data_IF_949944420264
#
_entry.id   IF_949944420264
#
_cell.length_a   1.000
_cell.length_b   1.000
_cell.length_c   1.000
_cell.angle_alpha   90.00
_cell.angle_beta   90.00
_cell.angle_gamma   90.00
#
_symmetry.space_group_name_H-M   'P 1'
#
loop_
_entity.id
_entity.type
_entity.pdbx_description
1 polymer ?
#
# COMPACT_ATOMS: atom_id res chain seq x y z
N UNK A 1 1.61 15.14 -17.84
CA UNK A 1 3.06 14.86 -18.29
C UNK A 1 3.86 14.19 -17.25
N UNK A 2 4.65 13.24 -17.67
CA UNK A 2 5.38 12.64 -16.95
C UNK A 2 6.76 13.78 -16.49
N UNK A 3 7.60 13.38 -15.48
CA UNK A 3 7.87 14.19 -14.72
C UNK A 3 9.70 13.02 -14.21
N UNK A 4 10.53 13.83 -14.41
CA UNK A 4 11.81 13.74 -14.09
C UNK A 4 12.19 13.85 -12.86
N UNK A 5 12.40 12.61 -11.69
CA UNK A 5 12.37 12.58 -10.38
C UNK A 5 14.09 12.93 -10.93
N UNK A 6 15.09 12.62 -11.57
CA UNK A 6 16.15 12.58 -10.88
C UNK A 6 16.57 14.23 -11.38
N UNK A 7 16.13 14.99 -11.34
CA UNK A 7 16.32 16.41 -11.83
C UNK A 7 15.21 17.48 -10.36
N UNK A 8 15.91 18.91 -10.33
CA UNK A 8 15.76 19.43 -9.30
C UNK A 8 16.31 19.31 -7.90
N UNK A 9 15.86 20.04 -7.25
CA UNK A 9 15.99 19.81 -5.65
C UNK A 9 15.15 18.66 -4.82
N UNK A 10 16.19 17.32 -4.08
CA UNK A 10 15.09 16.47 -4.00
C UNK A 10 13.64 16.44 -2.58
N UNK A 11 13.74 17.76 -2.09
CA UNK A 11 12.56 17.98 -1.21
C UNK A 11 10.93 18.49 -2.45
N UNK A 12 11.43 19.33 -2.92
CA UNK A 12 10.29 20.14 -4.17
C UNK A 12 10.14 18.75 -5.05
N UNK A 13 10.83 18.24 -5.56
CA UNK A 13 10.73 16.82 -6.00
C UNK A 13 9.37 15.91 -5.61
N UNK A 14 10.20 15.37 -4.15
CA UNK A 14 9.35 14.57 -3.16
C UNK A 14 7.87 15.16 -2.85
N UNK A 15 8.03 16.19 -2.10
CA UNK A 15 6.35 17.05 -2.25
C UNK A 15 5.93 16.74 -3.52
N UNK A 16 6.27 17.80 -4.20
CA UNK A 16 5.08 17.71 -5.76
C UNK A 16 4.95 16.28 -6.49
N UNK A 17 5.34 15.41 -6.22
CA UNK A 17 4.95 14.09 -6.44
C UNK A 17 4.46 13.18 -5.59
N UNK A 18 4.84 13.36 -3.93
CA UNK A 18 4.02 12.66 -2.86
C UNK A 18 2.69 12.87 -2.56
N UNK A 19 2.65 14.68 -2.75
CA UNK A 19 1.37 15.20 -2.22
C UNK A 19 0.16 14.43 -3.03
N UNK A 20 -0.06 14.29 -4.21
CA UNK A 20 -1.23 14.06 -4.69
C UNK A 20 -1.40 12.24 -4.65
N UNK A 21 -0.42 11.77 -4.51
CA UNK A 21 -0.90 10.35 -3.73
C UNK A 21 -1.36 10.55 -2.35
N UNK A 22 -0.89 11.18 -1.51
CA UNK A 22 -0.98 11.71 -0.28
C UNK A 22 -3.02 11.78 -0.46
N UNK A 23 -3.14 12.70 -1.40
CA UNK A 23 -4.47 13.39 -1.70
C UNK A 23 -5.43 12.08 -2.01
N UNK A 24 -4.75 11.26 -2.87
CA UNK A 24 -5.28 9.64 -3.16
C UNK A 24 -6.39 8.92 -1.99
N UNK A 25 -5.07 8.81 -0.75
CA UNK A 25 -5.43 8.31 0.37
C UNK A 25 -6.66 8.91 1.07
N UNK A 26 -6.90 10.26 0.80
CA UNK A 26 -8.25 10.41 1.65
C UNK A 26 -9.09 10.66 1.01
N UNK A 27 -9.10 10.35 -0.47
CA UNK A 27 -10.59 9.95 -1.34
C UNK A 27 -10.73 8.67 -1.02
N UNK A 28 -9.98 7.82 -0.93
CA UNK A 28 -9.68 6.26 -0.80
C UNK A 28 -10.71 5.92 0.23
N UNK A 29 -10.05 6.50 1.41
CA UNK A 29 -10.97 6.23 2.61
C UNK A 29 -12.12 7.22 2.41
N UNK A 30 -12.49 8.20 2.50
CA UNK A 30 -13.91 8.82 2.02
C UNK A 30 -15.18 7.59 1.07
N UNK A 31 -14.53 7.33 0.51
CA UNK A 31 -14.93 5.77 -0.33
C UNK A 31 -15.44 4.97 0.39
N UNK A 32 -14.16 4.51 1.33
CA UNK A 32 -14.60 3.01 1.81
C UNK A 32 -15.19 3.29 3.23
N UNK A 33 -15.44 4.72 3.54
CA UNK A 33 -16.96 4.85 4.69
C UNK A 33 -18.12 5.06 3.59
N UNK A 34 -18.03 5.72 2.72
CA UNK A 34 -19.07 5.80 2.30
C UNK A 34 -19.92 4.96 1.60
N UNK A 35 -19.08 4.32 1.26
CA UNK A 35 -20.31 2.49 1.04
C UNK A 35 -20.22 1.87 2.32
N UNK A 36 -19.50 1.71 3.43
CA UNK A 36 -20.14 1.20 4.52
C UNK A 36 -21.05 1.45 4.97
N UNK A 37 -21.66 3.40 4.82
CA UNK A 37 -22.83 4.19 5.48
C UNK A 37 -23.74 3.82 4.59
N UNK A 38 -23.50 3.62 3.44
CA UNK A 38 -24.49 3.36 2.41
C UNK A 38 -25.54 2.10 2.31
N UNK A 39 -24.80 1.06 2.54
CA UNK A 39 -24.54 -0.34 3.05
C UNK A 39 -25.34 -0.61 4.66
N UNK A 40 -24.61 0.42 5.39
CA UNK A 40 -25.40 -0.11 6.75
C UNK A 40 -26.93 0.97 6.69
N UNK A 41 -26.92 1.83 6.15
CA UNK A 41 -28.04 2.97 6.61
C UNK A 41 -29.65 2.38 5.42
N UNK A 42 -29.18 2.03 4.33
CA UNK A 42 -29.94 1.64 3.16
C UNK A 42 -30.19 0.26 2.94
N UNK A 43 -29.60 -0.64 3.22
CA UNK A 43 -29.82 -1.49 3.31
C UNK A 43 -30.22 -2.45 4.11
N UNK A 44 -29.18 -2.67 5.45
CA UNK A 44 -29.59 -2.57 6.84
C UNK A 44 -27.94 -3.44 7.30
N UNK A 45 -28.44 -3.95 8.49
CA UNK A 45 -27.06 -4.86 9.51
C UNK A 45 -26.35 -5.61 8.79
N UNK A 46 -27.38 -6.54 8.46
CA UNK A 46 -27.25 -7.88 7.96
C UNK A 46 -25.88 -8.10 6.29
N UNK A 47 -26.57 -6.07 5.81
CA UNK A 47 -25.92 -6.18 4.35
C UNK A 47 -24.83 -5.68 4.52
N UNK A 48 -24.56 -4.93 5.75
CA UNK A 48 -23.06 -4.31 6.00
C UNK A 48 -22.06 -5.15 6.80
N UNK A 49 -22.99 -6.02 7.14
CA UNK A 49 -22.04 -7.67 7.98
C UNK A 49 -21.49 -8.53 6.76
N UNK A 50 -22.34 -8.32 5.74
CA UNK A 50 -22.01 -9.45 4.83
C UNK A 50 -20.42 -8.32 3.76
N UNK A 51 -20.54 -7.49 3.38
CA UNK A 51 -19.82 -6.50 2.96
C UNK A 51 -18.80 -6.37 3.73
N UNK A 52 -18.83 -6.52 4.95
CA UNK A 52 -17.30 -6.45 5.95
C UNK A 52 -17.12 -7.60 6.02
N UNK A 53 -17.18 -8.82 6.23
CA UNK A 53 -16.87 -10.17 6.22
C UNK A 53 -16.60 -10.25 5.02
N UNK A 54 -16.58 -10.19 3.76
CA UNK A 54 -16.49 -10.00 2.27
C UNK A 54 -15.07 -9.69 2.40
N UNK A 55 -15.38 -8.62 2.77
CA UNK A 55 -13.74 -7.57 2.77
C UNK A 55 -12.12 -8.36 3.10
N UNK A 56 -12.03 -9.21 3.98
CA UNK A 56 -11.35 -9.85 4.68
C UNK A 56 -10.89 -10.93 3.36
N UNK A 57 -11.53 -11.56 2.48
CA UNK A 57 -11.38 -12.22 1.64
C UNK A 57 -10.91 -11.48 0.38
N UNK A 58 -11.09 -10.35 0.05
CA UNK A 58 -10.88 -9.51 -0.79
C UNK A 58 -9.11 -8.83 -0.53
N UNK A 59 -9.05 -8.43 0.96
CA UNK A 59 -7.68 -8.22 0.86
C UNK A 59 -6.24 -8.91 0.53
N UNK A 60 -6.55 -10.25 0.40
CA UNK A 60 -6.28 -11.44 -0.37
C UNK A 60 -5.53 -10.79 -2.01
N UNK A 61 -6.86 -10.75 -2.53
CA UNK A 61 -6.93 -10.46 -3.84
C UNK A 61 -6.19 -9.27 -3.89
N UNK A 62 -6.49 -8.38 -3.13
CA UNK A 62 -5.21 -6.81 -2.90
C UNK A 62 -4.42 -6.82 -2.91
N UNK A 63 -3.43 -7.97 -1.87
CA UNK A 63 -2.35 -8.05 -1.85
C UNK A 63 -1.58 -8.50 -3.23
N UNK A 64 -2.17 -9.14 -3.64
CA UNK A 64 -1.46 -9.90 -5.41
C UNK A 64 -1.52 -8.76 -6.11
N UNK A 65 -2.69 -7.58 -6.35
CA UNK A 65 -2.46 -6.52 -7.34
C UNK A 65 -1.69 -5.60 -6.82
N UNK A 66 -1.50 -5.05 -5.13
CA UNK A 66 -0.65 -3.91 -5.21
C UNK A 66 0.59 -4.91 -4.89
N UNK A 67 1.55 -5.91 -5.18
CA UNK A 67 2.33 -6.58 -5.36
C UNK A 67 2.48 -6.48 -6.61
N UNK A 68 2.13 -6.94 -7.98
CA UNK A 68 2.46 -6.37 -9.33
C UNK A 68 2.57 -4.77 -8.88
N UNK A 69 1.45 -4.00 -8.95
CA UNK A 69 1.77 -2.78 -8.97
C UNK A 69 2.82 -1.95 -8.63
N UNK A 70 3.56 -2.58 -6.88
CA UNK A 70 4.96 -2.39 -6.75
C UNK A 70 6.14 -2.88 -8.35
N UNK A 71 5.97 -3.78 -7.95
CA UNK A 71 7.00 -4.88 -9.13
C UNK A 71 7.08 -4.23 -10.47
N UNK A 72 6.23 -3.56 -10.80
CA UNK A 72 6.15 -3.01 -12.12
C UNK A 72 6.76 -1.80 -11.72
N UNK A 73 6.54 -0.96 -11.11
CA UNK A 73 6.78 0.83 -10.28
C UNK A 73 8.42 0.52 -10.69
N UNK A 74 8.69 -0.22 -9.56
CA UNK A 74 10.30 -0.56 -9.64
C UNK A 74 11.11 -0.36 -10.78
N UNK A 75 11.13 -0.85 -11.02
CA UNK A 75 11.28 -1.93 -12.68
C UNK A 75 11.33 -1.13 -13.62
N UNK A 76 10.50 -0.28 -13.81
CA UNK A 76 9.92 0.94 -15.00
C UNK A 76 10.39 1.94 -14.68
N UNK A 77 10.53 2.77 -13.26
CA UNK A 77 11.23 3.37 -12.73
C UNK A 77 12.61 3.43 -12.94
N UNK A 78 13.35 2.31 -12.61
CA UNK A 78 14.46 2.08 -13.17
C UNK A 78 15.37 2.47 -14.81
N UNK A 79 14.25 1.62 -15.85
CA UNK A 79 14.62 1.56 -16.77
C UNK A 79 13.98 3.41 -17.43
N UNK A 80 13.53 4.13 -17.01
CA UNK A 80 13.13 5.49 -17.27
C UNK A 80 14.10 6.45 -16.60
N UNK A 81 14.23 6.43 -15.21
CA UNK A 81 15.72 6.70 -15.22
C UNK A 81 16.89 6.62 -15.73
N UNK A 82 17.20 5.59 -16.07
CA UNK A 82 18.24 5.16 -17.63
C UNK A 82 18.01 5.66 -18.78
N UNK A 83 16.96 6.38 -18.79
CA UNK A 83 16.52 6.67 -20.60
C UNK A 83 16.41 5.38 -21.24
N UNK A 84 16.05 4.16 -20.68
CA UNK A 84 16.16 2.74 -21.75
C UNK A 84 14.60 3.23 -22.14
N UNK A 85 14.15 3.52 -23.04
CA UNK A 85 12.13 3.37 -22.90
C UNK A 85 12.12 2.30 -23.90
N UNK A 86 13.32 1.62 -24.43
CA UNK A 86 12.90 0.32 -25.08
C UNK A 86 12.22 -0.52 -23.75
N UNK A 87 13.45 -0.55 -22.84
CA UNK A 87 12.83 -1.51 -21.83
C UNK A 87 11.80 -0.97 -20.70
N UNK A 88 11.44 0.21 -20.89
CA UNK A 88 10.40 0.69 -20.62
C UNK A 88 8.77 -0.21 -20.90
N UNK A 89 9.06 0.48 -22.04
CA UNK A 89 7.61 -0.45 -22.94
C UNK A 89 8.20 -2.18 -22.30
N UNK A 90 8.79 -2.23 -23.03
CA UNK A 90 9.08 -4.13 -23.07
C UNK A 90 8.46 -4.34 -21.29
N UNK A 91 8.91 -3.76 -20.03
CA UNK A 91 8.81 -4.27 -19.09
C UNK A 91 7.23 -4.00 -18.60
N UNK A 92 6.43 -2.75 -19.69
CA UNK A 92 5.05 -2.75 -18.93
C UNK A 92 4.22 -4.06 -19.83
N UNK A 93 4.58 -4.18 -21.40
CA UNK A 93 3.91 -5.09 -21.70
C UNK A 93 3.93 -6.49 -21.00
N UNK A 94 5.52 -7.10 -20.23
CA UNK A 94 5.50 -7.86 -19.44
C UNK A 94 4.90 -7.88 -18.67
N UNK A 95 4.81 -7.09 -17.61
CA UNK A 95 3.86 -6.74 -16.51
C UNK A 95 2.49 -7.01 -16.72
N UNK A 96 1.87 -6.38 -18.03
CA UNK A 96 0.21 -6.88 -18.46
C UNK A 96 0.01 -7.91 -18.35
N UNK A 97 0.82 -8.92 -19.59
CA UNK A 97 0.65 -9.72 -20.07
C UNK A 97 0.78 -10.85 -18.44
N UNK A 98 1.42 -10.74 -17.27
CA UNK A 98 1.87 -11.60 -16.25
C UNK A 98 0.69 -11.58 -15.19
N UNK A 99 0.50 -10.03 -15.21
CA UNK A 99 -0.51 -9.79 -14.67
C UNK A 99 -2.05 -10.35 -15.55
N UNK A 100 -2.29 -10.78 -16.25
CA UNK A 100 -3.50 -11.03 -16.97
C UNK A 100 -3.49 -12.72 -16.58
N UNK A 101 -2.12 -13.02 -16.63
CA UNK A 101 -2.32 -14.83 -16.33
C UNK A 101 -2.92 -15.11 -14.83
N UNK A 102 -1.84 -13.98 -14.04
CA UNK A 102 -2.04 -14.20 -12.66
C UNK A 102 -3.28 -13.84 -12.03
N UNK A 103 -3.96 -13.13 -12.81
CA UNK A 103 -5.00 -12.46 -12.57
C UNK A 103 -6.21 -13.27 -12.78
N UNK A 104 -6.49 -13.95 -14.06
CA UNK A 104 -7.18 -15.37 -14.48
C UNK A 104 -6.53 -16.52 -13.34
N UNK A 105 -6.06 -16.89 -12.76
CA UNK A 105 -5.56 -18.00 -11.82
C UNK A 105 -5.88 -17.53 -10.51
N UNK A 106 -6.01 -16.69 -10.00
CA UNK A 106 -7.15 -15.78 -8.75
C UNK A 106 -8.45 -15.74 -9.34
N UNK A 107 -8.75 -15.68 -10.60
CA UNK A 107 -10.38 -15.44 -10.54
C UNK A 107 -10.97 -17.22 -10.67
N UNK A 108 -10.39 -17.71 -11.47
CA UNK A 108 -10.89 -19.22 -11.28
C UNK A 108 -10.84 -19.83 -9.74
N UNK A 109 -9.56 -19.33 -8.91
CA UNK A 109 -9.51 -20.04 -7.66
C UNK A 109 -10.75 -19.17 -6.74
N UNK A 110 -10.86 -17.81 -6.90
CA UNK A 110 -12.00 -17.17 -6.15
C UNK A 110 -13.38 -17.93 -6.36
N UNK A 111 -13.60 -18.01 -7.94
CA UNK A 111 -14.85 -18.53 -8.13
C UNK A 111 -15.19 -19.73 -7.77
N UNK A 112 -14.03 -20.70 -7.81
CA UNK A 112 -14.25 -22.38 -7.14
C UNK A 112 -14.43 -22.33 -6.03
N UNK A 113 -13.24 -21.64 -5.21
CA UNK A 113 -12.90 -21.53 -3.77
C UNK A 113 -14.21 -20.46 -3.07
N UNK A 114 -14.80 -19.64 -3.62
CA UNK A 114 -15.57 -18.68 -3.19
C UNK A 114 -16.14 -19.15 -1.97
N UNK A 115 -17.31 -20.29 -2.06
CA UNK A 115 -18.09 -20.92 -0.76
C UNK A 115 -16.85 -21.59 0.28
N UNK A 116 -16.30 -21.87 -0.22
CA UNK A 116 -15.22 -22.41 1.23
C UNK A 116 -14.35 -21.32 2.17
N UNK A 117 -14.05 -20.88 1.11
CA UNK A 117 -13.37 -19.69 1.59
C UNK A 117 -14.47 -18.81 2.83
N UNK A 118 -14.96 -18.66 2.65
CA UNK A 118 -16.60 -17.99 3.17
C UNK A 118 -16.91 -19.03 4.35
N UNK A 119 -16.67 -20.16 4.15
CA UNK A 119 -17.03 -21.24 5.27
C UNK A 119 -15.69 -21.23 6.37
N UNK A 120 -14.95 -20.87 5.37
CA UNK A 120 -13.26 -21.09 6.25
C UNK A 120 -13.24 -19.89 7.59
N UNK A 121 -13.86 -18.73 6.97
CA UNK A 121 -14.17 -17.69 7.79
C UNK A 121 -14.89 -17.84 8.77
N UNK A 122 -16.12 -18.87 8.79
CA UNK A 122 -17.13 -19.10 9.41
C UNK A 122 -18.25 -18.26 9.52
N UNK A 123 -18.36 -17.61 8.49
CA UNK A 123 -18.74 -16.85 8.09
C UNK A 123 -20.93 -17.46 8.43
N UNK A 124 -21.20 -16.69 9.11
CA UNK A 124 -22.62 -16.98 9.45
C UNK A 124 -23.60 -17.10 8.56
N UNK A 125 -24.77 -18.08 8.65
CA UNK A 125 -25.48 -18.98 7.63
C UNK A 125 -26.49 -17.43 6.70
N UNK A 126 -27.34 -16.82 8.16
CA UNK A 126 -28.13 -15.17 7.92
C UNK A 126 -27.09 -14.50 6.82
N UNK A 127 -26.23 -14.29 6.72
CA UNK A 127 -25.15 -13.56 6.09
C UNK A 127 -25.07 -14.08 4.77
N UNK A 128 -24.65 -15.59 4.79
CA UNK A 128 -23.79 -16.61 3.42
C UNK A 128 -24.22 -16.06 2.40
N UNK A 129 -25.14 -16.05 2.10
CA UNK A 129 -25.98 -15.38 0.27
C UNK A 129 -25.46 -14.19 -0.03
N UNK A 130 -25.80 -13.33 0.76
CA UNK A 130 -25.43 -11.60 0.37
C UNK A 130 -23.54 -11.78 0.59
N UNK A 131 -22.93 -12.30 1.28
CA UNK A 131 -21.31 -12.61 1.31
C UNK A 131 -21.06 -13.22 0.12
N UNK A 132 -21.61 -14.27 -0.26
CA UNK A 132 -21.15 -14.88 -1.30
C UNK A 132 -21.32 -14.33 -2.93
N UNK A 133 -22.45 -13.88 -2.96
CA UNK A 133 -23.04 -12.69 -4.32
C UNK A 133 -22.25 -11.20 -4.28
N UNK A 134 -22.02 -10.67 -3.48
CA UNK A 134 -20.69 -9.44 -3.05
C UNK A 134 -19.38 -9.96 -3.52
N UNK A 135 -18.59 -11.01 -2.96
CA UNK A 135 -17.64 -11.87 -3.34
C UNK A 135 -17.69 -12.29 -5.24
N UNK A 136 -18.77 -12.69 -5.39
CA UNK A 136 -18.47 -13.49 -6.84
C UNK A 136 -18.40 -12.10 -7.91
N UNK A 137 -19.67 -11.02 -7.28
CA UNK A 137 -18.85 -9.67 -8.40
C UNK A 137 -17.63 -9.04 -8.01
N UNK A 138 -17.16 -9.41 -6.75
CA UNK A 138 -15.97 -8.75 -6.92
C UNK A 138 -14.40 -9.30 -7.51
N UNK A 139 -14.90 -10.43 -7.41
CA UNK A 139 -13.67 -11.72 -8.36
C UNK A 139 -13.98 -11.50 -9.62
N UNK A 140 -15.80 -11.03 -10.06
CA UNK A 140 -16.02 -11.03 -11.72
C UNK A 140 -15.20 -9.42 -11.80
N UNK A 141 -14.52 -8.51 -11.07
CA UNK A 141 -14.13 -7.12 -11.14
C UNK A 141 -12.44 -7.64 -10.72
N UNK A 142 -11.92 -8.44 -10.39
CA UNK A 142 -10.23 -8.65 -10.44
C UNK A 142 -10.01 -7.93 -11.09
N UNK A 143 -9.94 -8.31 -12.59
CA UNK A 143 -9.24 -7.67 -13.82
C UNK A 143 -9.31 -6.03 -14.11
N UNK A 144 -10.04 -5.44 -13.90
CA UNK A 144 -10.41 -4.34 -13.21
C UNK A 144 -9.44 -3.21 -12.01
N UNK A 145 -9.18 -4.21 -11.05
CA UNK A 145 -9.00 -3.68 -9.51
C UNK A 145 -7.25 -4.03 -10.29
N UNK A 146 -6.49 -5.32 -10.97
CA UNK A 146 -5.26 -5.60 -11.49
C UNK A 146 -4.76 -4.43 -12.02
N UNK A 147 -5.36 -4.11 -13.76
CA UNK A 147 -4.84 -3.21 -14.42
C UNK A 147 -4.77 -1.86 -13.84
N UNK A 148 -5.96 -1.54 -13.38
CA UNK A 148 -5.72 -0.66 -12.67
C UNK A 148 -4.38 -0.23 -11.41
N UNK A 149 -4.36 -1.52 -10.72
CA UNK A 149 -2.84 -1.16 -9.80
C UNK A 149 -1.38 -0.80 -10.66
N UNK A 150 -1.63 -2.21 -11.72
CA UNK A 150 -0.79 -1.89 -12.56
C UNK A 150 -0.22 -0.29 -13.35
N UNK A 151 -1.81 0.22 -14.03
CA UNK A 151 -1.56 1.57 -14.51
C UNK A 151 -1.16 2.59 -13.28
N UNK A 152 -1.30 2.35 -11.92
CA UNK A 152 -1.00 3.21 -11.29
C UNK A 152 0.44 3.42 -10.91
N UNK A 153 0.53 2.28 -11.05
CA UNK A 153 2.24 1.73 -10.41
C UNK A 153 3.16 2.11 -11.77
N UNK A 154 2.38 1.98 -13.18
CA UNK A 154 3.14 2.73 -14.27
C UNK A 154 3.36 4.24 -14.54
N UNK A 155 2.00 4.84 -13.78
CA UNK A 155 2.45 6.55 -13.84
C UNK A 155 3.14 7.36 -12.50
N UNK A 156 3.31 5.78 -11.32
CA UNK A 156 3.82 6.63 -10.69
C UNK A 156 5.33 6.65 -10.61
N UNK A 157 6.04 5.39 -11.58
CA UNK A 157 7.08 4.97 -11.94
C UNK A 157 7.46 6.12 -13.19
N UNK A 158 6.44 6.93 -14.06
CA UNK A 158 7.03 8.04 -14.74
C UNK A 158 6.96 9.35 -14.27
N UNK A 159 6.80 9.47 -13.15
CA UNK A 159 6.81 10.17 -11.70
C UNK A 159 5.22 11.30 -12.17
N UNK A 160 4.25 10.27 -12.60
CA UNK A 160 2.65 11.38 -12.94
C UNK A 160 1.95 10.82 -11.86
N UNK A 161 2.34 11.36 -10.76
CA UNK A 161 1.07 11.57 -9.41
C UNK A 161 0.28 12.29 -9.41
N UNK A 162 -0.56 13.11 -10.39
CA UNK A 162 -1.41 13.36 -10.58
C UNK A 162 -2.45 12.19 -11.52
N UNK A 163 -2.39 12.15 -12.39
CA UNK A 163 -3.43 11.26 -13.53
C UNK A 163 -3.96 10.49 -12.52
N UNK A 164 -3.12 9.59 -11.69
CA UNK A 164 -3.91 8.62 -10.64
C UNK A 164 -4.51 8.77 -9.52
N UNK A 165 -4.03 10.34 -9.02
CA UNK A 165 -4.89 10.96 -7.85
C UNK A 165 -6.30 11.65 -8.81
N UNK A 166 -6.68 12.03 -9.78
CA UNK A 166 -7.54 12.61 -10.35
C UNK A 166 -8.58 11.66 -10.77
N UNK A 167 -7.97 10.42 -11.39
CA UNK A 167 -8.88 9.26 -11.61
C UNK A 167 -10.02 8.68 -10.32
N UNK A 168 -8.91 8.09 -9.34
CA UNK A 168 -9.06 7.99 -7.72
C UNK A 168 -10.37 8.69 -7.90
N UNK A 169 -10.46 10.38 -7.35
CA UNK A 169 -10.89 11.36 -6.94
C UNK A 169 -12.56 11.19 -7.73
N UNK A 170 -12.06 11.32 -9.00
CA UNK A 170 -13.31 11.11 -9.91
C UNK A 170 -14.14 9.93 -9.82
N UNK A 171 -13.45 8.41 -10.09
CA UNK A 171 -14.22 7.45 -9.27
C UNK A 171 -14.93 7.21 -8.53
N UNK A 172 -14.50 7.72 -7.27
CA UNK A 172 -14.82 7.61 -5.62
C UNK A 172 -15.99 8.83 -5.81
N UNK A 173 -15.90 9.55 -6.28
CA UNK A 173 -17.10 10.25 -6.47
C UNK A 173 -18.32 10.01 -7.15
N UNK A 174 -17.68 9.47 -8.31
CA UNK A 174 -18.66 8.11 -8.73
C UNK A 174 -19.39 6.76 -8.49
N UNK A 175 -18.83 6.25 -7.59
CA UNK A 175 -18.59 5.16 -6.99
C UNK A 175 -19.71 5.79 -5.96
N UNK A 176 -19.72 6.37 -4.77
CA UNK A 176 -20.46 7.21 -3.82
C UNK A 176 -22.15 7.37 -4.72
N UNK A 177 -22.16 8.19 -5.77
CA UNK A 177 -23.38 8.73 -6.21
C UNK A 177 -24.07 7.54 -6.89
N UNK A 178 -23.26 6.41 -6.96
CA UNK A 178 -24.12 5.00 -8.25
C UNK A 178 -24.55 3.88 -6.91
N UNK A 179 -23.67 4.07 -5.50
CA UNK A 179 -24.17 3.24 -4.55
C UNK A 179 -25.63 3.88 -4.38
N UNK A 180 -25.56 5.34 -3.71
CA UNK A 180 -26.51 5.58 -3.57
C UNK A 180 -27.82 5.36 -4.31
N UNK A 181 -27.40 5.47 -5.61
CA UNK A 181 -28.81 5.22 -6.56
C UNK A 181 -28.90 3.73 -6.64
N UNK A 182 -28.26 2.80 -6.81
CA UNK A 182 -28.38 1.39 -7.35
C UNK A 182 -28.87 0.63 -5.48
N UNK A 183 -28.55 1.40 -4.43
CA UNK A 183 -29.13 1.05 -3.24
C UNK A 183 -30.66 1.72 -3.15
N UNK A 184 -30.67 2.78 -3.16
CA UNK A 184 -31.51 3.77 -3.24
C UNK A 184 -32.99 3.51 -3.79
N UNK A 185 -32.48 3.82 -5.18
CA UNK A 185 -33.84 4.29 -6.24
C UNK A 185 -33.83 2.78 -6.64
N UNK A 186 -33.38 2.03 -6.91
CA UNK A 186 -33.08 0.53 -7.58
C UNK A 186 -33.60 -0.74 -6.69
N UNK A 187 -33.09 -0.51 -5.40
CA UNK A 187 -33.55 -1.29 -4.81
C UNK A 187 -32.94 -2.83 -4.70
N UNK A 188 -31.41 -2.84 -5.40
CA UNK A 188 -30.44 -3.94 -5.58
C UNK A 188 -30.10 -4.39 -4.55
N UNK A 189 -30.02 -3.99 -3.05
CA UNK A 189 -29.42 -4.30 -1.77
C UNK A 189 -28.03 -4.25 -1.93
N UNK A 190 -27.22 -5.62 -1.38
CA UNK A 190 -25.75 -5.70 -1.12
C UNK A 190 -24.99 -5.77 -2.71
N UNK A 191 -26.11 -6.32 -3.86
CA UNK A 191 -25.47 -6.25 -5.36
C UNK A 191 -25.29 -4.91 -5.89
N UNK A 192 -25.75 -3.88 -4.94
CA UNK A 192 -26.06 -2.08 -5.61
C UNK A 192 -24.67 -2.02 -5.36
N UNK A 193 -23.88 -2.38 -3.68
CA UNK A 193 -22.76 -1.83 -3.93
C UNK A 193 -21.81 -2.70 -4.57
N UNK A 194 -21.98 -3.47 -5.14
CA UNK A 194 -20.83 -4.39 -5.32
C UNK A 194 -20.93 -4.34 -6.59
N UNK A 195 -22.12 -3.95 -7.86
CA UNK A 195 -22.17 -3.39 -9.02
C UNK A 195 -21.24 -2.12 -8.94
N UNK A 196 -21.56 -0.99 -8.22
CA UNK A 196 -21.48 0.08 -8.57
C UNK A 196 -19.73 0.29 -8.44
N UNK A 197 -19.42 -0.13 -7.75
CA UNK A 197 -17.99 -0.67 -7.41
C UNK A 197 -16.96 -1.10 -8.73
N UNK A 198 -18.04 -2.31 -9.10
CA UNK A 198 -17.39 -2.43 -10.36
C UNK A 198 -17.11 -2.08 -11.73
N UNK A 199 -18.14 -1.15 -11.81
CA UNK A 199 -18.33 -0.52 -12.56
C UNK A 199 -17.50 0.95 -12.64
N UNK A 200 -17.34 0.99 -11.98
CA UNK A 200 -16.73 2.91 -11.45
C UNK A 200 -15.29 2.09 -11.59
N UNK A 201 -14.66 0.90 -10.68
CA UNK A 201 -13.39 0.77 -11.37
C UNK A 201 -12.94 0.06 -12.64
N UNK A 202 -14.07 -0.46 -13.65
CA UNK A 202 -13.87 -0.84 -14.61
C UNK A 202 -13.65 0.67 -15.59
N UNK A 203 -14.60 1.50 -15.43
CA UNK A 203 -14.19 2.49 -16.29
C UNK A 203 -12.74 3.63 -15.83
N UNK A 204 -12.60 3.10 -14.60
CA UNK A 204 -11.00 3.98 -14.14
C UNK A 204 -10.32 3.05 -14.80
N UNK A 205 -10.24 1.92 -14.97
CA UNK A 205 -9.14 0.74 -15.50
C UNK A 205 -9.23 1.15 -16.90
N UNK A 206 -10.03 1.41 -17.60
CA UNK A 206 -9.98 1.06 -19.47
C UNK A 206 -9.60 2.58 -19.50
N UNK A 207 -9.91 3.75 -18.57
CA UNK A 207 -9.33 4.90 -19.16
C UNK A 207 -7.87 5.35 -18.67
N UNK A 208 -7.66 4.56 -17.14
CA UNK A 208 -6.17 4.40 -17.07
C UNK A 208 -5.49 4.07 -18.22
N UNK A 209 -5.60 2.41 -18.83
CA UNK A 209 -4.75 2.01 -19.83
C UNK A 209 -4.77 2.70 -20.67
N UNK A 210 -5.96 3.20 -21.61
CA UNK A 210 -5.56 4.42 -22.28
C UNK A 210 -4.47 5.22 -22.16
N UNK A 211 -4.76 5.95 -21.53
CA UNK A 211 -3.68 7.07 -20.90
C UNK A 211 -2.39 6.05 -20.80
N UNK A 212 -2.07 5.05 -20.37
CA UNK A 212 -0.73 4.45 -20.08
C UNK A 212 -0.22 4.64 -21.63
N UNK A 213 -1.07 3.77 -22.46
CA UNK A 213 -0.66 3.34 -23.72
C UNK A 213 -0.12 4.58 -24.26
N UNK A 214 -0.99 5.66 -24.28
CA UNK A 214 -0.76 7.28 -25.03
C UNK A 214 0.57 8.02 -24.29
N UNK A 215 0.88 7.91 -23.08
CA UNK A 215 2.39 7.90 -22.21
C UNK A 215 3.25 7.00 -22.89
N UNK A 216 2.89 6.23 -23.23
CA UNK A 216 3.87 4.99 -23.68
C UNK A 216 4.70 5.04 -24.92
N UNK A 217 3.61 5.65 -26.18
CA UNK A 217 3.62 6.16 -27.39
C UNK A 217 4.41 7.44 -27.49
N UNK A 218 4.24 8.06 -26.66
CA UNK A 218 4.99 9.71 -26.88
C UNK A 218 6.41 9.31 -25.67
N UNK A 219 6.99 8.15 -25.65
CA UNK A 219 8.49 7.40 -25.36
C UNK A 219 9.07 7.10 -26.91
N UNK A 220 9.46 8.29 -27.46
CA UNK A 220 10.61 7.85 -28.43
C UNK A 220 11.68 6.67 -28.09
N UNK A 221 11.57 5.41 -29.44
CA UNK A 221 12.69 4.45 -28.81
C UNK A 221 12.97 3.98 -30.11
N UNK A 222 14.39 4.10 -30.52
CA UNK A 222 14.56 3.46 -31.85
C UNK A 222 14.51 1.55 -31.63
N UNK A 223 14.65 1.00 -30.66
CA UNK A 223 14.54 -0.19 -30.28
C UNK A 223 13.14 -0.51 -30.46
N UNK A 224 12.27 -2.02 -30.88
CA UNK A 224 10.87 -2.32 -30.80
C UNK A 224 10.94 -3.20 -29.59
N UNK A 225 10.25 -2.66 -28.51
CA UNK A 225 9.78 -3.40 -27.90
C UNK A 225 8.75 -4.75 -27.48
N UNK A 226 9.71 -5.93 -26.70
CA UNK A 226 9.16 -7.18 -26.74
C UNK A 226 7.88 -6.89 -26.05
N UNK A 227 6.61 -8.05 -26.57
CA UNK A 227 5.77 -8.22 -26.04
C UNK A 227 5.51 -8.69 -24.37
N UNK A 228 6.44 -10.07 -24.23
CA UNK A 228 7.33 -10.56 -23.24
C UNK A 228 9.04 -10.77 -22.89
N UNK A 229 9.32 -10.66 -21.88
CA UNK A 229 10.71 -10.45 -22.02
C UNK A 229 10.57 -11.60 -20.30
N UNK A 230 11.28 -12.96 -20.74
CA UNK A 230 11.80 -13.80 -18.93
C UNK A 230 12.51 -12.66 -18.25
N UNK A 231 13.95 -12.50 -18.52
CA UNK A 231 14.68 -11.60 -18.01
C UNK A 231 13.62 -10.61 -16.86
N UNK A 232 13.31 -9.87 -17.79
CA UNK A 232 12.42 -8.63 -17.34
C UNK A 232 11.23 -8.95 -16.24
N UNK A 233 10.58 -10.18 -16.54
CA UNK A 233 9.34 -10.89 -15.78
C UNK A 233 10.10 -11.40 -14.30
N UNK A 234 11.35 -12.38 -14.42
CA UNK A 234 12.00 -12.53 -12.99
C UNK A 234 12.24 -11.07 -12.11
N UNK A 235 12.94 -9.78 -12.92
CA UNK A 235 13.10 -8.75 -12.22
C UNK A 235 11.83 -8.43 -11.26
N UNK A 236 10.92 -8.76 -12.25
CA UNK A 236 9.29 -7.77 -11.53
C UNK A 236 9.22 -8.83 -10.11
N UNK A 237 9.50 -10.33 -10.68
CA UNK A 237 9.24 -11.03 -9.59
C UNK A 237 9.93 -10.73 -8.18
N UNK A 238 11.34 -10.57 -8.71
CA UNK A 238 12.38 -9.91 -7.23
C UNK A 238 11.46 -8.64 -6.08
N UNK A 239 11.10 -8.30 -6.88
CA UNK A 239 9.98 -7.34 -6.08
C UNK A 239 8.56 -7.37 -5.54
N UNK A 240 8.08 -7.58 -6.82
CA UNK A 240 6.66 -8.00 -6.57
C UNK A 240 5.96 -9.38 -5.44
N UNK A 241 6.68 -10.61 -5.61
CA UNK A 241 6.91 -11.70 -4.41
C UNK A 241 7.09 -11.45 -3.28
N UNK A 242 7.99 -10.25 -3.03
CA UNK A 242 8.01 -10.03 -1.53
C UNK A 242 7.10 -9.19 -0.88
N UNK A 243 6.76 -8.62 -1.75
CA UNK A 243 6.00 -7.33 -1.75
C UNK A 243 4.33 -7.94 -1.50
N UNK A 244 3.99 -8.84 -1.90
CA UNK A 244 3.02 -9.86 -2.08
C UNK A 244 2.69 -10.17 0.01
N UNK A 245 3.95 -11.38 -0.13
CA UNK A 245 4.27 -11.53 1.21
C UNK A 245 4.17 -10.98 2.26
N UNK A 246 4.72 -9.44 2.12
CA UNK A 246 4.79 -8.86 3.64
C UNK A 246 3.52 -8.31 3.54
N UNK A 247 2.38 -8.04 2.39
CA UNK A 247 1.13 -8.17 2.69
C UNK A 247 0.36 -8.65 3.47
N UNK A 248 0.36 -10.04 2.88
CA UNK A 248 0.17 -11.39 3.07
C UNK A 248 0.46 -11.44 5.09
N UNK A 249 1.31 -11.28 5.07
CA UNK A 249 1.74 -11.41 6.41
C UNK A 249 1.28 -10.56 7.51
N UNK A 250 1.51 -9.36 6.94
CA UNK A 250 0.52 -7.66 7.94
C UNK A 250 -0.96 -8.72 8.21
N UNK A 251 -1.73 -9.10 7.17
CA UNK A 251 -3.47 -9.20 7.66
C UNK A 251 -3.16 -10.60 8.36
N UNK A 252 -2.09 -11.69 8.23
CA UNK A 252 -2.10 -12.54 9.34
C UNK A 252 -2.01 -11.99 10.58
N UNK A 253 -0.55 -11.06 10.40
CA UNK A 253 0.10 -11.10 12.24
C UNK A 253 -1.25 -9.69 12.75
N UNK A 254 -2.22 -9.46 11.53
CA UNK A 254 -3.82 -8.60 12.47
C UNK A 254 -4.57 -9.36 13.25
N UNK A 255 -4.30 -10.59 11.88
CA UNK A 255 -5.90 -11.46 12.50
C UNK A 255 -5.24 -12.29 14.33
N UNK A 256 -3.77 -12.00 14.21
CA UNK A 256 -3.48 -13.22 15.72
C UNK A 256 -3.84 -12.02 16.79
N UNK A 257 -3.51 -10.97 16.61
CA UNK A 257 -3.81 -9.79 17.07
C UNK A 257 -5.22 -9.94 17.43
N UNK A 258 -6.12 -9.94 16.75
CA UNK A 258 -7.35 -9.83 16.81
C UNK A 258 -7.94 -10.59 17.53
N UNK A 259 -7.40 -11.73 17.30
CA UNK A 259 -8.00 -13.32 18.13
C UNK A 259 -7.44 -12.95 20.15
N UNK A 260 -6.02 -12.10 19.98
CA UNK A 260 -5.75 -12.31 21.33
C UNK A 260 -6.69 -11.03 22.38
N UNK A 261 -7.00 -10.08 21.57
CA UNK A 261 -7.94 -8.82 21.73
C UNK A 261 -9.36 -9.19 21.93
N UNK A 262 -9.80 -10.50 21.33
CA UNK A 262 -11.20 -10.92 21.64
C UNK A 262 -11.13 -11.63 23.37
N UNK A 263 -10.10 -12.40 23.59
CA UNK A 263 -10.18 -12.49 25.04
C UNK A 263 -10.67 -11.45 26.22
N UNK A 264 -10.40 -10.28 25.76
CA UNK A 264 -10.88 -9.02 26.85
C UNK A 264 -11.53 -8.09 26.59
N UNK A 265 -12.95 -8.80 26.46
CA UNK A 265 -14.46 -8.36 26.20
C UNK A 265 -14.54 -7.41 24.95
N UNK A 266 -16.16 -7.32 25.46
CA UNK A 266 -16.17 -6.14 23.87
C UNK A 266 -16.09 -4.77 24.03
N UNK A 267 -15.82 -4.54 26.00
CA UNK A 267 -15.41 -2.65 25.68
C UNK A 267 -14.07 -2.80 24.81
N UNK A 268 -13.19 -3.61 24.91
CA UNK A 268 -11.51 -3.29 24.74
C UNK A 268 -11.62 -3.84 22.72
N UNK A 269 -12.68 -4.56 22.61
CA UNK A 269 -13.08 -4.58 20.98
C UNK A 269 -13.05 -3.34 20.32
N UNK A 270 -14.26 -2.93 21.21
CA UNK A 270 -15.03 -1.39 20.46
C UNK A 270 -14.01 -0.56 20.70
N UNK A 271 -12.90 -0.42 21.46
CA UNK A 271 -12.11 0.53 21.66
C UNK A 271 -10.99 0.49 20.61
N UNK A 272 -10.35 -0.86 20.14
CA UNK A 272 -9.26 -1.28 19.37
C UNK A 272 -9.78 -0.80 17.76
N UNK A 273 -11.43 -1.54 17.58
CA UNK A 273 -11.75 -0.83 16.82
C UNK A 273 -12.03 0.49 15.84
N UNK A 274 -12.60 0.83 16.94
CA UNK A 274 -12.13 2.74 16.80
C UNK A 274 -10.27 3.29 16.37
N UNK A 275 -9.71 2.51 16.94
CA UNK A 275 -8.21 3.13 16.98
C UNK A 275 -7.33 2.68 16.06
N UNK A 276 -7.90 1.34 15.40
CA UNK A 276 -7.42 0.57 14.88
C UNK A 276 -7.56 1.60 13.23
N UNK A 277 -8.67 1.58 12.76
CA UNK A 277 -9.49 2.73 11.86
C UNK A 277 -7.96 4.05 11.87
N UNK A 278 -8.26 4.62 13.00
CA UNK A 278 -7.68 6.23 12.71
C UNK A 278 -6.19 5.43 12.75
N UNK A 279 -5.34 4.65 13.21
CA UNK A 279 -3.59 3.80 13.37
C UNK A 279 -3.88 3.65 11.47
N UNK A 280 -4.78 2.97 11.00
CA UNK A 280 -4.76 2.69 9.51
C UNK A 280 -4.82 3.67 8.78
N UNK A 281 -5.22 4.70 8.73
CA UNK A 281 -4.93 6.32 7.93
C UNK A 281 -3.77 6.67 7.85
N UNK A 282 -3.15 6.93 9.06
CA UNK A 282 -1.91 6.99 9.40
C UNK A 282 -0.46 6.24 8.46
N UNK A 283 -0.54 4.99 8.83
CA UNK A 283 0.11 3.66 8.29
C UNK A 283 -0.09 3.98 7.01
N UNK A 284 -1.12 4.41 6.52
CA UNK A 284 -1.77 3.82 4.88
C UNK A 284 -0.86 4.97 3.90
N UNK A 285 -0.93 6.10 4.81
CA UNK A 285 -0.64 7.74 4.12
C UNK A 285 1.26 7.55 4.32
N UNK A 286 1.90 7.22 5.19
CA UNK A 286 3.68 6.83 5.31
C UNK A 286 3.48 5.53 4.34
N UNK A 287 2.74 4.64 3.86
CA UNK A 287 3.27 3.57 3.31
C UNK A 287 3.24 4.29 2.35
N UNK A 288 2.35 4.89 1.36
CA UNK A 288 1.94 5.74 0.09
C UNK A 288 2.97 6.51 0.05
N UNK A 289 3.63 7.45 0.78
CA UNK A 289 4.88 7.94 0.52
C UNK A 289 6.04 7.44 0.54
N UNK A 290 6.12 6.26 1.43
CA UNK A 290 6.69 5.33 1.08
C UNK A 290 7.58 4.76 -0.33
N UNK A 291 6.29 4.64 -0.94
CA UNK A 291 5.83 4.19 -2.70
C UNK A 291 6.36 5.59 -3.28
N UNK A 292 6.21 6.33 -3.14
CA UNK A 292 6.76 7.56 -3.58
C UNK A 292 8.31 7.69 -3.94
N UNK A 293 8.54 7.05 -2.50
CA UNK A 293 10.19 7.55 -2.00
C UNK A 293 10.78 6.04 -3.39
N UNK A 294 10.22 4.77 -3.09
CA UNK A 294 10.87 3.82 -3.91
C UNK A 294 10.69 4.50 -5.56
N UNK A 295 9.76 5.07 -5.91
CA UNK A 295 10.21 5.24 -7.02
C UNK A 295 10.89 6.26 -7.60
N UNK A 296 11.75 7.27 -6.53
CA UNK A 296 12.08 8.50 -6.93
C UNK A 296 13.35 7.72 -6.77
N UNK A 297 13.86 6.77 -5.52
CA UNK A 297 15.20 5.72 -5.56
C UNK A 297 15.53 5.23 -6.64
N UNK A 298 14.64 4.20 -7.01
CA UNK A 298 14.60 3.59 -8.17
C UNK A 298 14.77 4.31 -9.77
N UNK A 299 14.33 5.47 -9.90
CA UNK A 299 14.39 6.55 -10.96
C UNK A 299 15.95 6.91 -10.54
N UNK A 300 16.71 7.29 -9.62
CA UNK A 300 17.47 8.24 -9.23
C UNK A 300 19.11 7.17 -9.56
N UNK A 301 18.73 5.60 -9.24
CA UNK A 301 19.81 3.98 -9.40
C UNK A 301 19.65 3.97 -10.43
N UNK A 302 18.54 3.77 -11.81
CA UNK A 302 18.44 3.75 -12.78
C UNK A 302 19.42 5.01 -13.91
N UNK A 303 19.71 6.31 -13.48
CA UNK A 303 20.14 7.55 -13.86
C UNK A 303 21.51 7.63 -12.88
N UNK A 304 22.12 6.14 -12.25
CA UNK A 304 23.62 6.44 -11.88
C UNK A 304 24.04 7.15 -10.76
N UNK A 305 22.00 8.24 -10.07
CA UNK A 305 22.60 9.50 -9.33
C UNK A 305 22.54 8.75 -7.84
N UNK A 306 23.66 8.10 -7.43
CA UNK A 306 23.68 7.88 -6.07
C UNK A 306 23.23 8.53 -5.02
N UNK A 307 24.16 9.72 -5.17
CA UNK A 307 24.41 10.92 -3.95
C UNK A 307 22.96 11.54 -3.67
N UNK A 308 22.07 11.47 -5.25
CA UNK A 308 20.47 11.63 -4.86
C UNK A 308 19.66 10.61 -4.33
N UNK A 309 19.80 9.74 -4.06
CA UNK A 309 19.24 9.04 -3.05
C UNK A 309 19.23 9.31 -1.64
N UNK A 310 21.02 9.93 -1.52
CA UNK A 310 20.86 9.60 -0.07
C UNK A 310 19.73 11.14 0.51
N UNK A 311 20.18 12.31 -0.64
CA UNK A 311 19.46 13.56 -0.25
C UNK A 311 17.71 13.43 0.06
N UNK A 312 16.94 12.25 -1.03
CA UNK A 312 15.87 11.95 -0.98
C UNK A 312 16.02 11.15 0.42
N UNK A 313 16.49 10.09 0.66
CA UNK A 313 16.05 9.74 2.19
C UNK A 313 15.89 10.58 3.18
N UNK A 314 17.00 12.00 3.00
CA UNK A 314 16.56 13.06 4.22
C UNK A 314 15.47 14.07 3.87
N UNK A 315 15.13 13.94 2.66
CA UNK A 315 14.22 14.67 2.30
C UNK A 315 12.53 14.16 3.09
N UNK A 316 12.90 12.58 2.24
CA UNK A 316 11.70 11.87 3.20
C UNK A 316 11.16 11.97 4.19
N UNK A 317 12.90 11.62 4.94
CA UNK A 317 12.18 11.84 6.48
C UNK A 317 11.49 13.27 7.01
N UNK A 318 11.97 14.28 6.13
CA UNK A 318 11.70 15.41 6.40
C UNK A 318 10.27 15.79 6.50
N UNK A 319 9.83 14.78 5.31
CA UNK A 319 8.74 14.85 4.54
C UNK A 319 7.61 14.23 5.57
N UNK A 320 7.99 13.23 6.00
CA UNK A 320 6.82 12.24 6.59
C UNK A 320 7.04 12.77 7.96
N UNK A 321 7.97 13.45 8.76
CA UNK A 321 8.26 14.09 10.38
C UNK A 321 7.36 15.25 10.45
N UNK A 322 7.27 16.31 8.81
CA UNK A 322 6.39 17.10 8.50
C UNK A 322 4.71 16.85 8.74
N UNK A 323 4.51 16.11 7.80
CA UNK A 323 3.17 14.95 8.18
C UNK A 323 3.05 14.91 9.24
N UNK A 324 3.76 14.09 10.28
CA UNK A 324 3.85 13.09 11.87
C UNK A 324 3.57 14.46 12.79
N UNK A 325 3.93 15.44 12.74
CA UNK A 325 3.86 16.60 13.64
C UNK A 325 2.46 16.65 14.04
N UNK A 326 1.84 17.30 12.74
CA UNK A 326 -0.02 17.86 12.86
C UNK A 326 -0.61 16.45 13.59
N UNK A 327 -0.59 15.61 12.85
CA UNK A 327 -0.91 13.90 13.55
C UNK A 327 -0.63 13.73 14.56
N UNK A 328 0.49 13.67 15.41
CA UNK A 328 0.86 13.18 17.01
C UNK A 328 -0.28 14.48 17.84
N UNK A 329 0.16 15.51 17.55
CA UNK A 329 -0.43 16.72 18.23
C UNK A 329 -2.12 16.55 17.82
N UNK A 330 -2.67 16.18 16.89
CA UNK A 330 -3.85 15.89 16.82
C UNK A 330 -4.72 14.33 17.69
N UNK A 331 -4.01 13.70 17.53
CA UNK A 331 -4.02 12.24 18.56
C UNK A 331 -3.81 12.56 20.00
N UNK A 332 -2.86 13.39 20.27
CA UNK A 332 -2.66 13.51 21.76
C UNK A 332 -3.74 14.64 22.22
N UNK A 333 -4.05 16.07 21.56
CA UNK A 333 -5.05 16.46 21.98
C UNK A 333 -6.16 16.68 22.20
N UNK A 334 -6.47 15.70 20.64
CA UNK A 334 -8.10 15.80 20.24
C UNK A 334 -8.27 14.41 19.63
N UNK A 335 -7.61 13.07 20.25
CA UNK A 335 -7.53 12.03 20.46
C UNK A 335 -9.38 11.22 20.89
N UNK A 336 -9.94 11.67 22.15
CA UNK A 336 -10.98 11.74 22.62
C UNK A 336 -12.08 12.04 21.49
N UNK A 337 -12.28 13.10 20.92
CA UNK A 337 -12.39 13.48 19.81
C UNK A 337 -12.44 12.66 18.50
N UNK A 338 -11.76 12.26 17.83
CA UNK A 338 -11.40 11.48 17.17
C UNK A 338 -11.96 10.09 16.93
N UNK A 339 -11.45 9.53 18.60
CA UNK A 339 -12.10 8.05 19.11
C UNK A 339 -14.08 8.06 18.64
N UNK A 340 -13.97 9.58 19.53
CA UNK A 340 -15.78 9.54 19.51
C UNK A 340 -16.64 9.70 18.09
N UNK A 341 -15.64 9.54 17.04
CA UNK A 341 -16.49 9.86 15.41
C UNK A 341 -17.04 8.03 15.26
N UNK A 342 -16.28 7.48 16.15
CA UNK A 342 -16.59 6.26 15.87
C UNK A 342 -16.93 5.17 16.82
N UNK A 343 -17.88 6.43 17.51
CA UNK A 343 -18.62 5.41 19.11
C UNK A 343 -19.48 5.89 19.13
N UNK A 344 -20.58 5.21 19.86
CA UNK A 344 -22.40 5.71 20.32
C UNK A 344 -21.84 6.87 21.37
N UNK A 345 -21.11 6.61 22.56
CA UNK A 345 -21.03 7.45 23.85
C UNK A 345 -19.69 8.00 23.85
N UNK A 346 -19.88 9.57 24.52
CA UNK A 346 -18.83 9.81 24.78
C UNK A 346 -17.61 9.60 25.72
N UNK A 347 -18.11 8.20 26.57
CA UNK A 347 -17.09 8.05 27.95
C UNK A 347 -17.63 6.41 27.84
N UNK A 348 -16.91 5.72 28.81
CA UNK A 348 -16.80 4.29 29.09
C UNK A 348 -15.43 3.65 28.38
N UNK A 349 -15.08 2.77 29.37
CA UNK A 349 -14.05 1.50 29.36
C UNK A 349 -13.66 1.20 27.57
N UNK A 350 -14.50 1.53 26.62
CA UNK A 350 -14.39 1.08 25.27
C UNK A 350 -13.59 2.26 24.86
N UNK A 351 -14.22 3.88 25.09
CA UNK A 351 -13.43 5.22 24.70
C UNK A 351 -12.28 5.25 25.54
N UNK A 352 -11.76 4.72 26.72
CA UNK A 352 -10.73 5.04 27.04
C UNK A 352 -9.54 3.70 26.84
N UNK A 353 -10.54 2.67 26.43
CA UNK A 353 -9.33 1.92 25.98
C UNK A 353 -8.54 2.46 24.31
N UNK A 354 -9.73 2.85 23.43
CA UNK A 354 -9.42 3.74 22.00
C UNK A 354 -8.39 5.10 22.51
N UNK A 355 -8.65 5.66 23.41
CA UNK A 355 -7.54 6.97 23.88
C UNK A 355 -6.36 6.30 24.15
N UNK A 356 -6.26 5.45 24.84
CA UNK A 356 -4.93 4.68 25.68
C UNK A 356 -4.63 4.14 24.24
N UNK A 357 -4.85 3.58 23.34
CA UNK A 357 -4.27 2.88 22.79
C UNK A 357 -3.38 4.45 21.76
N UNK A 358 -3.93 5.35 20.64
CA UNK A 358 -3.75 6.35 20.56
C UNK A 358 -2.42 7.38 21.01
N UNK A 359 -2.74 6.94 22.36
CA UNK A 359 -1.47 7.62 23.17
C UNK A 359 0.00 6.93 23.27
N UNK A 360 -0.18 5.99 22.94
CA UNK A 360 1.03 5.09 22.92
C UNK A 360 1.47 5.16 21.95
N UNK A 361 0.34 4.78 20.74
CA UNK A 361 1.29 4.27 19.33
C UNK A 361 1.26 5.78 18.47
N UNK A 362 1.03 7.30 19.13
CA UNK A 362 1.67 8.05 18.34
C UNK A 362 2.31 9.01 18.55
N UNK A 363 3.46 8.64 19.76
CA UNK A 363 4.74 9.06 19.57
C UNK A 363 5.48 7.94 18.90
N UNK A 364 5.31 7.15 18.13
CA UNK A 364 5.72 6.06 17.51
C UNK A 364 5.31 6.16 16.31
N UNK A 365 4.87 7.13 15.53
CA UNK A 365 4.51 7.42 14.31
C UNK A 365 5.83 8.02 13.83
N UNK A 366 6.37 8.71 14.63
CA UNK A 366 7.72 9.29 14.27
C UNK A 366 9.07 8.07 13.75
N UNK A 367 8.70 7.08 14.18
CA UNK A 367 9.69 5.41 14.49
C UNK A 367 9.48 4.93 13.48
N UNK A 368 8.12 4.86 13.10
CA UNK A 368 7.78 3.66 11.86
C UNK A 368 7.28 5.03 10.45
N UNK A 369 7.99 6.05 10.82
CA UNK A 369 8.05 7.28 9.65
C UNK A 369 9.07 6.36 8.93
N UNK A 370 10.11 6.96 9.72
CA UNK A 370 11.10 6.42 9.49
C UNK A 370 11.95 4.84 8.85
N UNK A 371 10.79 4.10 9.72
CA UNK A 371 10.67 2.48 9.25
C UNK A 371 10.14 2.86 7.43
N UNK A 372 9.25 3.09 7.54
CA UNK A 372 8.29 3.58 6.06
C UNK A 372 9.22 4.05 4.96
N UNK A 373 10.16 4.78 4.98
CA UNK A 373 11.07 5.42 4.12
C UNK A 373 11.91 4.84 3.92
N UNK A 374 12.54 4.16 4.60
CA UNK A 374 13.68 3.44 4.66
C UNK A 374 13.50 2.35 4.24
N UNK A 375 12.29 1.68 3.78
CA UNK A 375 12.08 0.67 3.35
C UNK A 375 11.52 0.73 2.13
N UNK A 376 10.86 2.00 1.38
CA UNK A 376 10.89 2.72 0.67
C UNK A 376 12.47 2.56 -0.53
N UNK A 377 13.25 3.35 0.31
CA UNK A 377 14.86 3.29 -0.43
C UNK A 377 15.16 2.00 -0.65
N UNK A 378 14.95 0.67 0.30
CA UNK A 378 15.66 -1.04 0.18
C UNK A 378 14.73 -0.93 -1.33
N UNK A 379 13.18 -0.97 -1.40
CA UNK A 379 12.33 -1.45 -2.17
C UNK A 379 13.25 -0.84 -3.57
N UNK A 380 13.15 0.47 -3.63
CA UNK A 380 13.47 1.28 -4.54
C UNK A 380 15.16 0.65 -5.08
N UNK A 381 15.88 0.19 -4.69
CA UNK A 381 17.32 -0.09 -4.64
C UNK A 381 17.20 -1.48 -4.65
N UNK A 382 15.52 -2.39 -5.41
CA UNK A 382 15.72 -3.67 -5.36
C UNK A 382 16.40 -4.50 -4.09
N UNK A 383 16.93 -4.10 -3.18
CA UNK A 383 17.46 -5.01 -1.43
C UNK A 383 16.44 -5.85 -0.73
N UNK A 384 15.54 -6.91 -1.77
CA UNK A 384 14.43 -7.20 -1.08
C UNK A 384 14.82 -7.88 -0.20
N UNK A 385 15.88 -9.04 0.03
CA UNK A 385 16.19 -9.43 1.38
C UNK A 385 17.03 -8.38 2.63
N UNK A 386 16.82 -7.20 2.59
CA UNK A 386 17.23 -6.83 3.44
C UNK A 386 15.94 -5.70 4.19
N UNK A 387 14.83 -5.52 3.16
CA UNK A 387 13.58 -5.37 3.20
C UNK A 387 12.38 -6.20 3.86
N UNK A 388 12.58 -7.23 3.52
CA UNK A 388 12.36 -8.64 4.24
C UNK A 388 12.26 -8.73 5.42
N UNK A 389 13.66 -8.97 5.19
CA UNK A 389 14.32 -9.28 6.82
C UNK A 389 13.92 -8.11 8.01
N UNK A 390 14.05 -7.09 7.55
CA UNK A 390 13.86 -5.78 8.41
C UNK A 390 12.33 -6.07 8.99
N UNK A 391 11.33 -5.98 7.81
CA UNK A 391 10.06 -6.23 7.85
C UNK A 391 9.29 -7.44 8.68
N UNK A 392 9.51 -8.52 8.07
CA UNK A 392 9.34 -10.01 9.14
C UNK A 392 9.70 -10.21 10.61
N UNK A 393 10.80 -9.53 10.83
CA UNK A 393 11.42 -9.14 12.49
C UNK A 393 10.25 -8.48 12.78
N UNK A 394 9.66 -7.26 12.20
CA UNK A 394 8.74 -6.24 13.36
C UNK A 394 7.53 -7.21 13.07
N UNK A 395 6.97 -7.82 12.21
CA UNK A 395 5.91 -7.85 12.59
C UNK A 395 5.76 -9.54 13.31
N UNK A 396 7.35 -10.69 13.61
CA UNK A 396 7.07 -11.63 14.20
C UNK A 396 7.42 -10.96 15.77
N UNK A 397 9.00 -9.85 15.88
CA UNK A 397 8.52 -9.49 16.91
C UNK A 397 7.04 -8.70 17.66
N UNK A 398 6.32 -8.25 17.30
CA UNK A 398 4.92 -7.50 17.58
C UNK A 398 3.94 -8.46 18.34
N UNK A 399 3.59 -9.35 17.24
CA UNK A 399 2.85 -10.78 17.55
C UNK A 399 3.38 -11.65 18.58
N UNK A 400 4.80 -11.60 18.26
CA UNK A 400 5.43 -12.47 19.83
C UNK A 400 5.24 -11.81 21.03
N UNK A 401 5.53 -10.61 20.91
CA UNK A 401 5.77 -9.79 22.20
C UNK A 401 4.20 -9.36 22.81
N UNK A 402 3.09 -9.31 21.71
CA UNK A 402 1.62 -9.28 22.12
C UNK A 402 1.60 -10.23 22.99
N UNK A 403 1.44 -11.35 22.33
CA UNK A 403 1.22 -12.86 22.98
C UNK A 403 1.67 -12.91 24.39
N UNK A 404 3.05 -12.73 24.76
CA UNK A 404 3.69 -12.76 25.43
C UNK A 404 3.51 -11.24 26.49
N UNK A 405 3.50 -10.02 26.45
CA UNK A 405 2.99 -9.07 27.15
C UNK A 405 1.56 -9.16 28.03
N UNK A 406 0.50 -9.80 26.77
CA UNK A 406 -0.89 -10.08 27.26
C UNK A 406 -0.98 -10.82 28.24
N UNK A 407 -0.45 -11.75 28.79
CA UNK A 407 -0.30 -12.40 29.85
C UNK A 407 -0.06 -12.29 31.16
N UNK A 408 0.55 -10.88 30.66
CA UNK A 408 1.22 -10.32 31.98
C UNK A 408 0.83 -9.12 32.28
N UNK A 409 0.21 -7.98 31.20
CA UNK A 409 -0.10 -6.58 31.57
C UNK A 409 -1.51 -6.51 31.26
N UNK A 410 -2.19 -7.61 30.43
CA UNK A 410 -3.22 -7.70 30.05
C UNK A 410 -3.73 -6.64 28.30
N UNK A 411 -4.32 -6.04 28.13
CA UNK A 411 -4.66 -5.80 26.86
C UNK A 411 -3.67 -4.43 26.85
N UNK A 412 -2.83 -3.69 27.65
CA UNK A 412 -2.27 -2.83 27.36
C UNK A 412 -0.70 -3.67 27.01
N UNK A 413 -0.29 -4.75 27.42
CA UNK A 413 0.63 -5.40 26.60
C UNK A 413 0.57 -5.47 25.48
N UNK A 414 -0.42 -5.55 24.73
CA UNK A 414 -1.34 -5.68 23.17
C UNK A 414 -0.24 -4.69 22.32
N UNK A 415 -0.89 -3.31 22.83
CA UNK A 415 -0.34 -2.21 22.81
C UNK A 415 0.75 -1.33 22.81
N UNK A 416 1.70 -1.83 23.80
CA UNK A 416 3.33 -1.54 23.52
C UNK A 416 3.82 -2.56 22.88
N UNK A 417 3.78 -3.77 22.48
CA UNK A 417 4.24 -4.50 21.40
C UNK A 417 4.38 -4.09 20.21
N UNK A 418 3.79 -2.96 19.54
CA UNK A 418 3.59 -2.21 18.26
C UNK A 418 5.29 -1.11 18.30
N UNK A 419 5.09 -0.51 19.08
CA UNK A 419 6.30 0.41 19.74
C UNK A 419 7.71 -0.02 19.77
N UNK A 420 7.88 -1.35 20.11
CA UNK A 420 9.28 -2.28 20.04
C UNK A 420 9.24 -2.71 18.73
N UNK A 421 8.51 -3.68 18.40
CA UNK A 421 8.37 -3.95 16.80
C UNK A 421 9.11 -2.99 15.87
N UNK A 422 8.24 -1.91 15.87
CA UNK A 422 8.54 -0.74 14.77
C UNK A 422 9.87 -0.48 15.06
N UNK A 423 10.56 -0.03 16.30
CA UNK A 423 11.65 0.78 16.66
C UNK A 423 12.79 -0.33 16.30
N UNK A 424 12.68 -1.53 16.56
CA UNK A 424 13.83 -2.76 15.94
C UNK A 424 13.34 -2.66 14.35
N UNK A 425 12.04 -2.70 14.00
CA UNK A 425 12.23 -2.74 12.06
C UNK A 425 13.02 -2.22 12.11
N UNK A 426 13.04 -0.57 12.52
CA UNK A 426 13.46 0.90 11.83
C UNK A 426 15.03 0.62 12.05
N UNK A 427 15.47 -0.23 12.98
CA UNK A 427 16.50 -0.18 13.31
C UNK A 427 17.73 -1.21 12.53
N UNK A 428 17.25 -2.04 11.72
CA UNK A 428 17.48 -3.12 10.91
C UNK A 428 17.52 -2.36 9.68
N UNK A 429 16.25 -2.12 8.92
CA UNK A 429 16.20 -0.85 7.85
C UNK A 429 17.38 -0.14 8.04
N UNK A 430 17.17 0.80 9.20
CA UNK A 430 18.67 1.74 8.72
C UNK A 430 19.84 1.17 8.63
N UNK A 431 19.96 -0.17 9.20
CA UNK A 431 21.44 -0.39 9.72
C UNK A 431 21.46 -1.38 8.17
N UNK A 432 20.37 -1.86 7.25
CA UNK A 432 20.98 -2.30 6.26
C UNK A 432 21.12 -0.94 5.45
N UNK A 433 20.13 0.17 5.38
CA UNK A 433 20.60 1.37 4.78
C UNK A 433 21.60 1.75 4.32
N UNK A 434 22.57 2.00 5.52
CA UNK A 434 23.87 2.41 5.88
C UNK A 434 24.87 1.53 5.80
N UNK A 435 24.82 0.21 5.20
CA UNK A 435 25.44 -0.31 5.05
C UNK A 435 25.50 -0.62 3.60
N UNK A 436 24.34 -0.28 2.73
CA UNK A 436 24.57 -0.27 1.37
C UNK A 436 24.92 0.95 1.22
N UNK A 437 25.03 2.06 1.29
CA UNK A 437 25.31 3.71 1.37
C UNK A 437 27.28 3.22 1.29
N UNK A 438 27.35 2.65 2.45
CA UNK A 438 28.51 2.36 2.53
C UNK A 438 29.49 1.57 1.36
N UNK A 439 29.06 0.43 0.98
CA UNK A 439 29.50 -0.30 0.14
C UNK A 439 29.18 0.03 -1.36
N UNK A 440 27.89 1.25 -1.80
CA UNK A 440 28.47 1.85 -3.31
C UNK A 440 29.17 2.90 -3.02
N UNK A 441 29.93 3.63 -1.71
CA UNK A 441 31.04 4.44 -1.40
C UNK A 441 32.17 3.62 -1.77
N UNK A 442 32.19 2.36 -1.65
CA UNK A 442 33.55 1.71 -1.57
C UNK A 442 33.64 1.13 -3.43
N UNK A 443 32.54 0.56 -3.85
CA UNK A 443 32.45 0.58 -5.29
C UNK A 443 32.83 1.81 -5.97
N UNK A 444 32.14 2.89 -5.94
CA UNK A 444 32.62 3.94 -6.74
C UNK A 444 34.21 4.44 -6.72
N UNK A 445 34.69 4.54 -5.32
CA UNK A 445 36.05 4.35 -5.30
C UNK A 445 36.89 3.69 -5.84
N UNK A 446 36.50 2.39 -6.10
CA UNK A 446 37.17 1.24 -6.90
C UNK A 446 36.98 1.53 -8.61
N UNK A 447 35.81 1.84 -8.99
CA UNK A 447 36.13 2.41 -10.21
C UNK A 447 36.99 3.90 -10.83
N UNK A 448 36.83 4.73 -9.99
CA UNK A 448 37.74 5.43 -10.35
C UNK A 448 39.07 5.27 -9.82
N UNK A 449 39.13 4.33 -9.37
CA UNK A 449 40.74 4.24 -8.90
C UNK A 449 41.14 3.28 -10.31
N UNK A 450 40.14 2.57 -10.98
CA UNK A 450 40.34 1.75 -12.45
C UNK A 450 40.76 2.53 -13.36
N UNK A 451 39.84 3.88 -13.48
CA UNK A 451 39.63 4.54 -14.57
C UNK A 451 41.25 5.48 -14.19
N UNK A 452 41.43 6.01 -13.47
CA UNK A 452 42.95 6.62 -13.07
C UNK A 452 44.02 5.91 -13.32
N UNK A 453 43.90 4.14 -12.89
CA UNK A 453 45.13 3.18 -13.27
C UNK A 453 44.78 3.21 -15.42
N UNK A 454 43.75 2.87 -15.38
CA UNK A 454 43.87 2.71 -16.87
C UNK A 454 44.41 4.14 -17.83
N UNK A 455 43.98 5.25 -17.43
CA UNK A 455 44.21 6.70 -18.03
C UNK A 455 45.83 6.35 -18.03
N UNK A 456 46.57 6.05 -16.72
CA UNK A 456 47.83 6.32 -16.53
C UNK A 456 48.48 5.03 -17.41
N UNK A 457 47.98 4.12 -17.91
CA UNK A 457 48.54 3.11 -18.43
C UNK A 457 48.53 3.48 -20.60
N UNK A 458 47.72 4.33 -20.83
CA UNK A 458 47.19 5.27 -22.11
C UNK A 458 48.14 6.21 -22.68
N UNK A 459 49.09 6.42 -21.20
CA UNK A 459 50.15 7.86 -21.36
C UNK A 459 51.43 6.86 -21.32
#
# INVERSE_FOLDING_TARGET
MNKDLTTGKPEKVLWGFCLPLFGSIIFQQLYNIADSLIAGKFVGENALAAVGNSYEITLIFIAFAFGCNIGCSVIVSRYFGAKEYHNVRTTVHTTLLSGAVLCALLMLLGFFGCHKMLTMIHTPEEIMVDSRLYLMIYIAGLPFLFFYNIATGIFSALGNSKTPFVFLACSSVANIIMDYIFVRFLAMGVAGVAWATFICQGISCVLAIVVVFRHLGALQSEKKAVWFSMPVFLQICTVAIPSILQQSFVSVGNIIIQSLINGFGASVIAGYAAAIKLNNLVITSFTTLANGISNYTSQNLGAGKYERIHDGFKAGIKMVWTLSVPLVLLYVIAGRWMVYLFMDSSSGSAMDTGILILRILAPFYFVVSVKLVTDGVLRGSSMMGAFMIATFTDLILRVSIAAVLSSKLGSIGIWSAWPVGWALGTMLSLFFYFRAKKNHFLLKSREMVQIEEEEKLEV
#
